data_IF_049129617472
#
_entry.id   IF_049129617472
#
_cell.length_a   1.000
_cell.length_b   1.000
_cell.length_c   1.000
_cell.angle_alpha   90.00
_cell.angle_beta   90.00
_cell.angle_gamma   90.00
#
_symmetry.space_group_name_H-M   'P 1'
#
loop_
_entity.id
_entity.type
_entity.pdbx_description
1 polymer ?
#
# COMPACT_ATOMS: atom_id res chain seq x y z
N UNK A 1 -15.99 28.43 33.78
CA UNK A 1 -14.71 27.85 33.43
C UNK A 1 -14.24 27.40 32.41
N UNK A 2 -14.10 27.72 31.38
CA UNK A 2 -13.75 27.05 29.48
C UNK A 2 -12.94 26.81 29.94
N UNK A 3 -12.04 25.38 29.37
CA UNK A 3 -10.83 25.29 29.21
C UNK A 3 -10.42 25.45 27.61
N UNK A 4 -9.87 26.36 27.67
CA UNK A 4 -9.09 26.84 26.19
C UNK A 4 -8.20 25.20 25.87
N UNK A 5 -8.52 24.60 24.97
CA UNK A 5 -6.97 23.57 24.49
C UNK A 5 -6.60 23.92 23.85
N UNK A 6 -5.27 24.30 24.10
CA UNK A 6 -4.58 24.83 22.85
C UNK A 6 -3.52 24.02 22.59
N UNK A 7 -4.21 23.80 20.75
CA UNK A 7 -3.71 22.79 20.06
C UNK A 7 -2.59 23.72 19.37
N UNK A 8 -1.11 22.58 20.57
CA UNK A 8 -0.21 23.30 20.06
C UNK A 8 0.32 22.78 18.01
N UNK A 9 0.54 23.63 17.74
CA UNK A 9 1.09 23.61 15.83
C UNK A 9 2.12 23.00 16.48
N UNK A 10 2.25 21.53 16.39
CA UNK A 10 3.70 20.94 15.72
C UNK A 10 4.30 21.20 14.57
N UNK A 11 5.05 22.15 14.65
CA UNK A 11 5.71 22.57 12.99
C UNK A 11 6.88 21.96 12.12
N UNK A 12 6.66 20.73 13.06
CA UNK A 12 7.95 19.85 12.69
C UNK A 12 7.24 19.09 11.12
N UNK A 13 8.74 18.94 10.12
CA UNK A 13 8.68 17.76 8.97
C UNK A 13 7.62 16.18 9.76
N UNK A 14 6.64 16.55 8.68
CA UNK A 14 5.77 15.12 8.80
C UNK A 14 6.33 13.85 8.01
N UNK A 15 7.12 12.16 9.24
CA UNK A 15 7.29 10.97 8.40
C UNK A 15 6.23 10.41 7.25
N UNK A 16 6.13 10.14 6.83
CA UNK A 16 5.60 9.06 5.95
C UNK A 16 6.01 7.86 5.41
N UNK A 17 6.33 7.16 6.31
CA UNK A 17 6.52 5.71 5.96
C UNK A 17 6.26 4.82 4.80
N UNK A 18 6.73 4.48 4.06
CA UNK A 18 6.84 3.63 2.22
C UNK A 18 7.65 2.36 2.57
N UNK A 19 7.25 1.78 1.46
CA UNK A 19 8.01 -0.03 1.09
C UNK A 19 8.99 0.82 0.19
N UNK A 20 9.58 0.35 -0.69
CA UNK A 20 11.10 0.57 -1.06
C UNK A 20 10.79 0.49 -3.06
N UNK A 21 9.29 -0.39 -3.53
CA UNK A 21 8.97 -0.80 -4.67
C UNK A 21 8.33 0.19 -5.25
N UNK A 22 8.98 0.75 -6.23
CA UNK A 22 8.68 2.13 -7.12
C UNK A 22 6.87 2.61 -7.14
N UNK A 23 6.33 1.46 -7.76
CA UNK A 23 4.68 1.33 -6.91
C UNK A 23 4.27 2.12 -5.73
N UNK A 24 4.85 2.04 -4.62
CA UNK A 24 5.05 2.50 -3.28
C UNK A 24 5.17 3.46 -2.83
N UNK A 25 6.56 3.96 -3.50
CA UNK A 25 7.15 5.50 -3.71
C UNK A 25 6.34 6.47 -4.44
N UNK A 26 5.40 5.73 -5.61
CA UNK A 26 4.64 6.62 -6.64
C UNK A 26 3.62 6.98 -5.56
N UNK A 27 2.71 5.90 -4.83
CA UNK A 27 1.74 5.94 -4.16
C UNK A 27 1.82 7.25 -2.95
N UNK A 28 2.84 7.36 -2.01
CA UNK A 28 3.35 7.55 -1.40
C UNK A 28 3.78 9.08 -0.99
N UNK A 29 4.43 8.71 -2.55
CA UNK A 29 4.49 10.80 -3.12
C UNK A 29 2.80 11.50 -4.04
N UNK A 30 1.81 10.72 -3.94
CA UNK A 30 0.74 11.35 -4.48
C UNK A 30 0.08 11.63 -2.64
N UNK A 31 0.39 10.78 -1.75
CA UNK A 31 -0.11 11.23 -0.72
C UNK A 31 0.84 12.53 -0.12
N UNK A 32 1.52 12.19 0.03
CA UNK A 32 2.96 13.20 0.50
C UNK A 32 2.35 14.48 0.12
N UNK A 33 1.83 14.24 -1.65
CA UNK A 33 1.36 15.85 -1.62
C UNK A 33 0.12 16.83 -1.46
N UNK A 34 -0.34 15.74 -1.34
CA UNK A 34 -1.98 16.19 -0.86
C UNK A 34 -2.02 16.75 0.62
N UNK A 35 -0.90 15.56 1.51
CA UNK A 35 -0.75 16.05 2.83
C UNK A 35 0.16 17.25 2.97
N UNK A 36 0.63 17.73 2.49
CA UNK A 36 1.63 19.01 2.03
C UNK A 36 0.43 20.47 1.44
N UNK A 37 0.18 20.00 0.39
CA UNK A 37 -0.81 20.84 0.16
C UNK A 37 -2.30 21.19 1.45
N UNK A 38 -2.62 20.46 2.11
CA UNK A 38 -3.46 20.66 2.81
C UNK A 38 -3.18 21.20 4.35
N UNK A 39 -1.91 20.99 4.59
CA UNK A 39 -1.23 21.55 6.35
C UNK A 39 -0.57 22.40 5.83
N UNK A 40 0.30 22.68 5.04
CA UNK A 40 1.63 23.36 4.71
C UNK A 40 2.83 22.97 5.43
N UNK A 41 2.99 21.46 5.57
CA UNK A 41 3.95 20.87 6.65
C UNK A 41 4.84 19.98 5.32
N UNK A 42 6.21 20.05 5.55
CA UNK A 42 6.95 19.71 5.17
C UNK A 42 7.14 17.84 5.41
N UNK A 43 6.43 17.10 4.29
CA UNK A 43 6.42 15.20 4.36
C UNK A 43 7.76 14.91 3.75
N UNK A 44 8.35 14.04 4.33
CA UNK A 44 9.55 13.31 4.60
C UNK A 44 9.35 11.42 4.25
N UNK A 45 9.29 11.19 3.15
CA UNK A 45 9.49 9.89 2.91
C UNK A 45 10.17 9.03 3.45
N UNK A 46 10.22 8.41 4.43
CA UNK A 46 10.80 6.84 5.03
C UNK A 46 11.10 5.57 4.73
N UNK A 47 11.47 5.56 3.83
CA UNK A 47 11.73 4.26 3.20
C UNK A 47 11.73 2.75 4.78
N UNK A 48 10.89 2.03 4.86
CA UNK A 48 11.28 1.01 5.57
C UNK A 48 11.16 -0.52 4.92
N UNK A 49 11.96 -1.02 5.12
CA UNK A 49 12.33 -2.56 4.87
C UNK A 49 11.47 -3.45 5.50
N UNK A 50 10.51 -4.25 4.30
CA UNK A 50 9.44 -5.59 4.50
C UNK A 50 10.35 -6.62 4.16
N UNK A 51 10.09 -7.65 5.14
CA UNK A 51 10.70 -8.97 4.83
C UNK A 51 10.46 -9.39 3.31
N UNK A 52 9.58 -8.66 2.45
CA UNK A 52 8.34 -9.41 1.44
C UNK A 52 9.47 -8.37 0.04
N UNK A 53 10.44 -7.45 0.69
CA UNK A 53 11.28 -6.46 -0.27
C UNK A 53 12.38 -7.89 -0.61
N UNK A 54 12.70 -8.61 0.23
CA UNK A 54 13.83 -9.11 0.71
C UNK A 54 13.50 -10.98 0.07
N UNK A 55 12.45 -10.92 -0.36
CA UNK A 55 12.08 -12.64 -0.52
C UNK A 55 11.45 -12.88 -1.75
N UNK A 56 11.61 -14.12 -2.58
CA UNK A 56 11.17 -14.46 -4.02
C UNK A 56 10.38 -15.36 -3.48
N UNK A 57 9.47 -15.85 -2.51
CA UNK A 57 8.56 -16.88 -2.19
C UNK A 57 7.31 -16.63 -2.97
N UNK A 58 6.39 -17.85 -2.95
CA UNK A 58 5.12 -17.15 -3.40
C UNK A 58 4.42 -16.54 -2.13
N UNK A 59 3.70 -15.68 -2.62
CA UNK A 59 2.79 -14.96 -1.91
C UNK A 59 2.01 -16.48 -1.10
N UNK A 60 1.40 -17.26 -1.62
CA UNK A 60 1.04 -18.36 -1.08
C UNK A 60 1.60 -19.34 0.29
N UNK A 61 3.27 -19.03 -0.25
CA UNK A 61 3.82 -19.86 1.18
C UNK A 61 4.61 -18.86 2.13
N UNK A 62 4.91 -17.60 2.49
CA UNK A 62 4.81 -16.69 3.47
C UNK A 62 4.05 -16.05 4.28
N UNK A 63 2.69 -17.12 4.15
CA UNK A 63 1.80 -16.86 5.14
C UNK A 63 0.95 -15.53 5.36
N UNK A 64 0.66 -15.37 3.94
CA UNK A 64 -0.47 -14.16 3.73
C UNK A 64 -0.21 -13.10 4.27
N UNK A 65 -1.64 -11.99 3.96
CA UNK A 65 -1.01 -10.55 4.04
C UNK A 65 -0.62 -9.76 4.72
N UNK A 66 -0.24 -10.29 5.81
CA UNK A 66 0.78 -9.78 7.06
C UNK A 66 1.79 -9.35 6.81
N UNK A 67 2.66 -10.04 6.23
CA UNK A 67 4.04 -9.99 6.31
C UNK A 67 4.74 -8.54 5.33
N UNK A 68 3.85 -8.21 5.29
CA UNK A 68 3.88 -6.78 3.98
C UNK A 68 3.54 -5.51 5.02
N UNK A 69 3.40 -5.98 5.87
CA UNK A 69 1.91 -5.12 6.51
C UNK A 69 2.44 -4.75 8.10
N UNK A 70 3.34 -5.57 8.70
CA UNK A 70 3.97 -5.84 9.84
C UNK A 70 5.00 -4.73 10.32
N UNK A 71 5.93 -4.42 9.14
CA UNK A 71 7.33 -3.56 9.64
C UNK A 71 6.69 -1.80 9.80
N UNK A 72 5.52 -1.50 8.56
CA UNK A 72 4.91 -0.29 8.71
C UNK A 72 4.58 -0.01 9.65
N UNK A 73 3.72 -0.93 10.18
CA UNK A 73 2.82 -0.92 11.26
C UNK A 73 3.59 -0.66 12.68
N UNK A 74 4.89 -1.87 13.03
CA UNK A 74 5.85 -1.22 14.02
C UNK A 74 6.42 -0.29 14.08
N UNK A 75 6.92 0.22 12.36
CA UNK A 75 7.70 1.62 12.40
C UNK A 75 6.57 2.83 12.62
N UNK A 76 5.25 2.27 12.82
CA UNK A 76 4.55 3.54 13.22
C UNK A 76 4.13 3.56 14.69
N UNK A 77 4.08 2.33 15.03
CA UNK A 77 3.36 1.96 17.09
C UNK A 77 4.69 2.68 17.68
N UNK A 78 5.93 2.58 16.62
CA UNK A 78 7.37 2.98 17.53
C UNK A 78 7.66 4.34 17.68
N UNK A 79 7.10 5.05 16.49
CA UNK A 79 6.81 6.75 16.43
C UNK A 79 7.97 7.21 15.43
N UNK A 80 8.55 6.09 14.74
CA UNK A 80 9.50 6.19 13.96
C UNK A 80 9.18 6.81 12.63
N UNK A 81 7.80 6.72 12.22
CA UNK A 81 7.26 7.27 11.08
C UNK A 81 5.60 7.77 11.62
N UNK A 82 4.99 8.75 11.34
CA UNK A 82 3.63 9.34 11.59
C UNK A 82 2.73 8.63 11.17
N UNK A 83 2.74 8.38 10.23
CA UNK A 83 1.83 7.61 8.97
C UNK A 83 2.46 7.03 8.15
N UNK A 84 1.46 6.01 7.58
CA UNK A 84 2.02 5.02 6.61
C UNK A 84 0.93 4.86 5.38
N UNK A 85 1.34 4.63 3.57
CA UNK A 85 0.68 4.22 2.85
C UNK A 85 0.51 2.77 2.28
N UNK A 86 -0.42 2.07 1.86
CA UNK A 86 -0.43 0.67 1.34
C UNK A 86 -1.70 1.14 0.57
N UNK A 87 -1.82 -0.09 -0.48
CA UNK A 87 -2.25 -0.34 -1.50
C UNK A 87 -3.66 -1.06 -0.72
N UNK A 88 -4.81 -0.84 -0.68
CA UNK A 88 -5.76 -1.09 0.39
C UNK A 88 -6.18 -2.62 0.31
N UNK A 89 -6.16 -3.37 -1.02
CA UNK A 89 -6.48 -5.10 -0.95
C UNK A 89 -5.16 -5.79 -0.09
N UNK A 90 -4.10 -5.05 0.20
CA UNK A 90 -2.78 -5.78 1.07
C UNK A 90 -3.34 -5.24 2.38
N UNK A 91 -3.80 -4.57 2.80
CA UNK A 91 -4.12 -4.37 4.49
C UNK A 91 -4.95 -5.78 4.75
N UNK A 92 -4.41 -6.45 5.95
CA UNK A 92 -5.60 -7.54 6.71
C UNK A 92 -7.14 -6.47 6.98
N UNK A 93 -8.32 -7.55 7.03
CA UNK A 93 -9.31 -7.20 7.35
C UNK A 93 -9.37 -6.64 8.74
N UNK A 94 -8.66 -7.18 9.75
CA UNK A 94 -8.81 -7.01 10.95
C UNK A 94 -7.53 -5.71 11.44
N UNK A 95 -8.43 -5.01 12.34
CA UNK A 95 -7.31 -4.05 13.04
C UNK A 95 -6.86 -3.57 13.59
N UNK A 96 -5.26 -3.33 13.46
CA UNK A 96 -4.19 -3.16 14.83
C UNK A 96 -4.43 -2.50 15.45
N UNK A 97 -4.16 -2.55 16.88
CA UNK A 97 -4.15 -2.31 18.24
C UNK A 97 -3.20 -0.72 17.83
N UNK A 98 -3.60 0.30 18.61
CA UNK A 98 -3.21 1.33 18.88
C UNK A 98 -2.70 2.04 17.42
N UNK A 99 -3.52 1.30 15.96
CA UNK A 99 -3.56 2.05 14.62
C UNK A 99 -5.00 2.07 14.11
N UNK A 100 -5.06 2.99 13.26
CA UNK A 100 -6.45 3.75 12.42
C UNK A 100 -6.39 3.48 10.89
N UNK A 101 -7.02 3.17 10.21
CA UNK A 101 -7.41 3.50 9.39
C UNK A 101 -7.99 4.87 9.07
N UNK A 102 -7.39 5.99 8.92
CA UNK A 102 -7.46 7.44 8.97
C UNK A 102 -8.40 7.74 7.64
N UNK A 103 -7.70 8.01 6.39
CA UNK A 103 -7.72 7.72 5.08
C UNK A 103 -8.10 6.92 4.22
N UNK A 104 -8.93 7.04 3.31
CA UNK A 104 -8.73 5.84 1.53
C UNK A 104 -9.16 7.04 0.89
N UNK A 105 -8.50 7.65 0.06
CA UNK A 105 -8.51 8.63 -1.34
C UNK A 105 -9.22 8.07 -2.29
N UNK A 106 -9.24 9.00 -3.48
CA UNK A 106 -10.20 8.54 -3.97
C UNK A 106 -9.89 7.42 -4.90
N UNK A 107 -10.62 6.55 -5.90
CA UNK A 107 -10.15 5.08 -5.86
C UNK A 107 -10.34 5.59 -7.18
N UNK A 108 -8.58 4.86 -7.42
CA UNK A 108 -8.38 4.81 -9.36
C UNK A 108 -9.15 3.34 -9.59
N UNK A 109 -8.81 3.64 -11.24
CA UNK A 109 -9.33 2.16 -11.74
C UNK A 109 -9.39 0.78 -11.48
N UNK A 110 -10.79 0.06 -10.59
CA UNK A 110 -10.43 -1.15 -9.71
C UNK A 110 -10.08 -2.61 -10.75
N UNK A 111 -10.27 -2.27 -12.24
CA UNK A 111 -10.43 -3.62 -12.99
C UNK A 111 -9.08 -4.27 -12.98
N UNK A 112 -8.94 -5.74 -13.33
CA UNK A 112 -8.00 -6.24 -13.68
C UNK A 112 -7.20 -5.89 -15.12
N UNK A 113 -6.19 -5.93 -15.57
CA UNK A 113 -5.77 -5.66 -16.69
C UNK A 113 -4.67 -7.20 -17.55
N UNK A 114 -5.37 -7.29 -18.84
CA UNK A 114 -4.57 -8.52 -19.48
C UNK A 114 -3.14 -7.77 -19.63
N UNK A 115 -1.68 -8.02 -19.66
CA UNK A 115 -0.87 -7.77 -20.29
C UNK A 115 -0.12 -9.02 -20.93
N UNK A 116 -1.26 -8.83 -22.69
CA UNK A 116 -0.58 -9.74 -23.44
C UNK A 116 0.22 -8.76 -24.39
N UNK A 117 1.56 -9.97 -25.18
CA UNK A 117 2.41 -9.72 -26.69
C UNK A 117 0.94 -8.49 -27.79
N UNK A 118 1.35 -7.88 -28.49
CA UNK A 118 0.67 -7.54 -29.80
C UNK A 118 -0.42 -6.43 -29.39
N UNK A 119 -0.92 -6.28 -27.87
CA UNK A 119 -2.26 -6.36 -27.55
C UNK A 119 -3.39 -7.38 -27.54
N UNK A 120 -3.14 -8.30 -27.36
CA UNK A 120 -4.03 -9.72 -27.78
C UNK A 120 -4.80 -9.31 -26.31
N UNK A 121 -6.14 -9.91 -26.86
CA UNK A 121 -7.02 -10.03 -25.63
C UNK A 121 -7.39 -11.38 -25.61
N UNK A 122 -8.16 -11.92 -24.27
CA UNK A 122 -7.94 -13.07 -24.21
C UNK A 122 -8.83 -13.94 -25.74
N UNK A 123 -9.87 -13.64 -26.24
CA UNK A 123 -9.97 -14.08 -27.23
C UNK A 123 -9.28 -14.73 -28.73
N UNK A 124 -8.31 -13.77 -28.40
CA UNK A 124 -7.00 -14.15 -29.36
C UNK A 124 -5.69 -14.75 -28.70
N UNK A 125 -5.92 -15.29 -27.74
CA UNK A 125 -4.88 -16.26 -27.47
C UNK A 125 -4.83 -17.68 -28.20
N UNK A 126 -3.75 -18.26 -28.49
CA UNK A 126 -3.63 -19.46 -29.05
C UNK A 126 -4.06 -20.40 -28.01
N UNK A 127 -4.37 -21.21 -28.56
CA UNK A 127 -4.40 -22.69 -27.92
C UNK A 127 -3.53 -23.20 -27.16
N UNK A 128 -3.70 -23.46 -25.62
CA UNK A 128 -2.02 -23.64 -25.20
C UNK A 128 -1.67 -22.59 -24.37
N UNK A 129 -1.98 -21.33 -24.77
CA UNK A 129 -1.35 -20.51 -24.01
C UNK A 129 -1.60 -20.49 -22.71
N UNK A 130 -0.13 -19.95 -21.93
CA UNK A 130 0.00 -20.16 -20.62
C UNK A 130 -0.10 -18.63 -19.89
N UNK A 131 -0.81 -18.35 -19.01
CA UNK A 131 -1.36 -16.70 -17.97
C UNK A 131 -0.64 -16.86 -17.00
N UNK A 132 0.03 -15.98 -16.47
CA UNK A 132 0.94 -16.31 -15.28
C UNK A 132 -0.06 -15.24 -14.65
N UNK A 133 -0.08 -15.77 -13.15
CA UNK A 133 -0.62 -14.55 -12.27
C UNK A 133 -0.51 -15.45 -10.82
N UNK A 134 -0.05 -14.88 -9.96
CA UNK A 134 -0.10 -15.32 -8.18
C UNK A 134 -1.37 -14.67 -8.06
N UNK A 135 -1.91 -14.58 -8.29
CA UNK A 135 -3.32 -14.32 -7.63
C UNK A 135 -4.69 -15.48 -7.37
N UNK A 136 -4.99 -16.45 -6.72
CA UNK A 136 -6.21 -17.68 -6.42
C UNK A 136 -7.42 -17.11 -6.79
N UNK A 137 -7.70 -15.53 -6.69
CA UNK A 137 -8.67 -15.05 -7.31
C UNK A 137 -8.59 -14.99 -8.62
N UNK A 138 -7.69 -14.37 -9.48
CA UNK A 138 -7.32 -14.27 -11.12
C UNK A 138 -7.55 -16.03 -11.39
N UNK A 139 -6.63 -16.54 -10.96
CA UNK A 139 -6.94 -18.15 -11.21
C UNK A 139 -7.77 -18.83 -11.29
N UNK A 140 -8.78 -18.78 -10.52
CA UNK A 140 -10.14 -19.67 -10.39
C UNK A 140 -10.94 -18.80 -11.31
N UNK A 141 -11.12 -17.61 -11.33
CA UNK A 141 -12.00 -16.52 -12.64
C UNK A 141 -11.79 -17.25 -14.39
N UNK A 142 -10.05 -17.09 -14.41
CA UNK A 142 -9.25 -18.02 -15.84
C UNK A 142 -9.98 -19.27 -15.69
N UNK A 143 -10.07 -19.93 -14.82
CA UNK A 143 -10.24 -20.92 -15.14
C UNK A 143 -11.68 -21.78 -14.89
N UNK A 144 -12.84 -20.73 -14.62
CA UNK A 144 -14.19 -20.61 -14.87
C UNK A 144 -14.54 -20.80 -15.82
#
# INVERSE_FOLDING_TARGET
>A
MMTETTTTTTTGTLRLGTRRSKLAMAQSGLVAQAVRDVTGRPVELVEITTYGDTSRESLASIGGTGVFVSALRDALLDGAVDFAVHSLKDLPTYGAEGLVLAAVPEREDPRDALVARDGLTFEQLPDGARVGTGSPRRAAQLNA
#
